data_IF_009174493800
#
_entry.id   IF_009174493800
#
_cell.length_a   1.000
_cell.length_b   1.000
_cell.length_c   1.000
_cell.angle_alpha   90.00
_cell.angle_beta   90.00
_cell.angle_gamma   90.00
#
_symmetry.space_group_name_H-M   'P 1'
#
loop_
_entity.id
_entity.type
_entity.pdbx_description
1 polymer ?
#
# COMPACT_ATOMS: atom_id res chain seq x y z
N UNK A 1 13.91 4.97 -3.77
CA UNK A 1 13.03 3.75 -3.64
C UNK A 1 11.69 4.29 -2.90
N UNK A 2 10.95 3.77 -2.95
CA UNK A 2 9.74 4.26 -2.10
C UNK A 2 9.42 3.66 -1.20
N UNK A 3 8.06 3.09 -0.44
CA UNK A 3 7.99 2.08 0.77
C UNK A 3 6.45 2.40 1.37
N UNK A 4 5.63 1.41 1.69
CA UNK A 4 4.33 1.60 1.65
C UNK A 4 4.37 1.55 3.42
N UNK A 5 3.43 2.20 3.90
CA UNK A 5 2.68 2.46 5.37
C UNK A 5 1.30 1.99 5.30
N UNK A 6 1.10 1.36 6.66
CA UNK A 6 -0.24 1.14 7.41
C UNK A 6 -0.45 2.29 7.22
N UNK A 7 -2.10 2.36 6.61
CA UNK A 7 -3.31 3.38 6.37
C UNK A 7 -3.83 3.57 8.48
N UNK A 8 -4.09 4.90 8.60
CA UNK A 8 -4.73 5.33 9.67
C UNK A 8 -5.64 4.35 10.36
N UNK A 9 -7.31 4.01 9.56
CA UNK A 9 -8.39 3.74 10.43
C UNK A 9 -8.26 2.10 9.72
N UNK A 10 -6.71 1.37 9.42
CA UNK A 10 -6.67 0.28 9.58
C UNK A 10 -6.62 -0.39 10.63
N UNK A 11 -7.35 -1.62 11.29
CA UNK A 11 -7.49 -2.47 12.15
C UNK A 11 -6.19 -3.75 12.72
N UNK A 12 -5.45 -3.81 11.47
CA UNK A 12 -4.76 -4.54 11.85
C UNK A 12 -3.47 -4.84 10.04
N UNK A 13 -2.74 -5.42 10.23
CA UNK A 13 -1.41 -5.35 8.97
C UNK A 13 -2.07 -6.21 7.86
N UNK A 14 -3.00 -6.58 7.61
CA UNK A 14 -3.61 -7.70 6.45
C UNK A 14 -4.41 -6.98 5.89
N UNK A 15 -4.28 -6.90 4.01
CA UNK A 15 -4.51 -6.81 2.96
C UNK A 15 -5.71 -7.57 2.47
N UNK A 16 -7.03 -8.11 3.02
CA UNK A 16 -7.77 -8.85 2.47
C UNK A 16 -9.33 -8.48 1.84
N UNK A 17 -9.70 -9.36 0.85
CA UNK A 17 -11.13 -9.12 0.28
C UNK A 17 -11.85 -8.89 1.54
N UNK A 18 -12.92 -7.84 1.42
CA UNK A 18 -14.08 -7.41 2.07
C UNK A 18 -13.57 -7.03 3.57
N UNK A 19 -11.88 -6.00 3.01
CA UNK A 19 -12.01 -4.76 4.42
C UNK A 19 -11.62 -3.59 3.52
N UNK A 20 -11.17 -2.93 4.50
CA UNK A 20 -11.14 -1.68 4.22
C UNK A 20 -9.96 -1.20 4.55
N UNK A 21 -9.17 -1.93 4.85
CA UNK A 21 -7.63 -1.56 4.95
C UNK A 21 -7.25 -1.45 4.43
N UNK A 22 -6.27 -0.32 3.71
CA UNK A 22 -4.90 0.35 3.34
C UNK A 22 -3.58 0.36 3.31
N UNK A 23 -3.28 1.22 2.81
CA UNK A 23 -1.90 1.55 2.78
C UNK A 23 -1.48 2.74 1.66
N UNK A 24 -0.43 3.73 2.39
CA UNK A 24 0.04 4.98 1.71
C UNK A 24 1.61 4.46 1.22
N UNK A 25 1.95 5.29 0.26
CA UNK A 25 3.31 5.39 -0.20
C UNK A 25 4.42 6.47 0.60
N UNK A 26 5.41 6.26 1.49
CA UNK A 26 6.26 7.12 2.19
C UNK A 26 7.37 7.44 2.04
N UNK A 27 8.02 8.14 2.75
CA UNK A 27 9.33 8.66 2.25
C UNK A 27 10.34 8.16 3.56
N UNK A 28 11.58 7.32 3.67
CA UNK A 28 12.10 6.83 4.87
C UNK A 28 12.07 5.34 5.66
N UNK A 29 13.02 4.71 5.56
CA UNK A 29 13.01 2.73 5.65
C UNK A 29 13.03 2.04 4.91
N UNK A 30 13.91 1.33 4.81
CA UNK A 30 13.88 0.28 3.75
C UNK A 30 13.98 -1.37 4.97
N UNK A 31 13.32 -2.23 4.35
CA UNK A 31 12.91 -3.50 5.10
C UNK A 31 13.51 -4.51 3.79
N UNK A 32 13.79 -5.87 4.91
CA UNK A 32 14.14 -6.90 3.72
C UNK A 32 13.09 -7.07 2.74
N UNK A 33 13.69 -7.77 1.20
CA UNK A 33 12.37 -8.32 0.64
C UNK A 33 11.55 -9.39 1.56
N UNK A 34 10.48 -9.04 0.70
CA UNK A 34 9.55 -10.64 1.22
C UNK A 34 9.26 -10.64 3.19
N UNK A 35 9.55 -9.02 3.40
CA UNK A 35 9.43 -9.10 5.21
C UNK A 35 7.92 -8.67 5.23
N UNK A 36 7.01 -9.39 5.98
CA UNK A 36 6.00 -9.17 6.79
C UNK A 36 5.87 -7.19 7.04
N UNK A 37 4.75 -6.81 7.16
CA UNK A 37 4.75 -5.20 8.06
C UNK A 37 5.84 -5.46 9.54
N UNK A 38 6.27 -4.46 9.04
CA UNK A 38 7.39 -4.23 10.57
C UNK A 38 7.70 -3.05 11.12
N UNK A 39 7.38 -2.44 12.09
CA UNK A 39 8.07 -1.05 12.69
C UNK A 39 9.05 -0.54 12.11
N UNK A 40 8.71 0.11 11.77
CA UNK A 40 10.04 1.60 10.93
C UNK A 40 9.55 3.56 11.24
N UNK A 41 10.74 3.77 10.99
CA UNK A 41 10.18 5.37 10.97
C UNK A 41 10.13 5.33 9.57
N UNK A 42 8.49 6.14 9.88
CA UNK A 42 7.65 6.95 8.54
C UNK A 42 7.49 8.08 9.04
N UNK A 43 7.41 9.02 7.85
CA UNK A 43 6.61 10.25 7.76
C UNK A 43 5.46 10.16 8.67
N UNK A 44 4.41 9.43 8.72
CA UNK A 44 3.20 9.46 9.90
C UNK A 44 3.44 9.25 11.36
N UNK A 45 4.44 8.83 11.75
CA UNK A 45 4.86 8.45 13.22
C UNK A 45 5.69 9.78 13.19
N UNK A 46 5.93 10.89 12.25
CA UNK A 46 7.03 11.85 12.88
C UNK A 46 5.50 13.08 13.38
N UNK A 47 4.42 12.61 12.64
CA UNK A 47 3.66 13.81 13.19
C UNK A 47 2.47 13.63 14.57
N UNK A 48 2.18 12.39 14.74
CA UNK A 48 1.13 12.05 15.31
C UNK A 48 1.14 10.52 16.39
N UNK A 49 2.41 9.92 15.95
CA UNK A 49 3.18 8.56 16.62
C UNK A 49 1.88 7.44 16.86
N UNK A 50 1.52 7.31 15.86
CA UNK A 50 0.22 6.07 15.53
C UNK A 50 1.21 4.93 15.17
N UNK A 51 2.59 4.60 15.64
CA UNK A 51 3.38 2.93 15.33
C UNK A 51 2.67 2.53 14.37
N UNK A 52 2.87 2.75 12.84
CA UNK A 52 2.66 2.30 11.81
C UNK A 52 3.54 1.75 10.99
N UNK A 53 3.03 0.10 10.89
CA UNK A 53 4.30 -0.93 10.03
C UNK A 53 4.91 -0.42 8.78
N UNK A 54 5.53 -0.97 8.57
CA UNK A 54 5.85 -0.37 6.67
C UNK A 54 6.60 -1.55 6.14
N UNK A 55 6.52 -1.46 4.62
CA UNK A 55 6.92 -2.49 3.82
C UNK A 55 7.89 -1.94 2.90
N UNK A 56 8.78 -2.33 2.32
CA UNK A 56 9.50 -1.81 1.10
C UNK A 56 9.61 -2.84 0.31
N UNK A 57 10.49 -3.06 -0.99
CA UNK A 57 10.66 -3.53 -1.88
C UNK A 57 9.12 -4.59 -2.46
N UNK A 58 8.16 -3.94 -2.38
CA UNK A 58 6.95 -4.15 -2.54
C UNK A 58 6.93 -4.48 -4.22
N UNK A 59 7.07 -4.22 -5.25
CA UNK A 59 7.02 -3.94 -6.42
C UNK A 59 7.88 -5.35 -7.02
N UNK A 60 6.97 -5.60 -7.95
CA UNK A 60 7.39 -6.93 -8.71
C UNK A 60 6.85 -6.34 -10.57
N UNK A 61 8.07 -6.29 -11.22
CA UNK A 61 8.20 -6.07 -12.91
C UNK A 61 7.44 -7.00 -13.53
N UNK A 62 6.33 -6.89 -14.02
CA UNK A 62 6.13 -7.72 -14.99
C UNK A 62 6.23 -7.63 -16.37
N UNK A 63 7.66 -8.42 -17.03
CA UNK A 63 8.23 -7.80 -18.55
C UNK A 63 7.46 -8.04 -19.24
N UNK A 64 5.97 -8.89 -19.43
CA UNK A 64 5.10 -9.12 -20.58
C UNK A 64 4.03 -7.73 -20.86
N UNK A 65 3.61 -7.38 -19.51
CA UNK A 65 3.00 -5.71 -19.96
C UNK A 65 3.99 -4.39 -19.74
N UNK A 66 5.02 -4.28 -19.73
CA UNK A 66 6.25 -3.42 -18.90
C UNK A 66 5.58 -2.61 -18.08
N UNK A 67 5.15 -3.59 -16.76
CA UNK A 67 4.56 -2.98 -15.70
C UNK A 67 4.91 -3.33 -14.77
N UNK A 68 5.35 -2.46 -13.72
CA UNK A 68 4.99 -2.21 -11.65
C UNK A 68 4.04 -2.36 -11.69
N UNK A 69 3.69 -3.70 -10.83
CA UNK A 69 3.01 -4.44 -10.06
C UNK A 69 2.95 -4.03 -8.53
N UNK A 70 2.33 -3.60 -7.56
CA UNK A 70 2.69 -4.18 -6.35
C UNK A 70 1.88 -5.39 -5.75
N UNK A 71 2.67 -5.79 -4.77
CA UNK A 71 2.43 -7.05 -4.32
C UNK A 71 3.14 -6.34 -2.59
N UNK A 72 1.76 -6.71 -2.14
CA UNK A 72 1.50 -6.74 -0.40
C UNK A 72 1.77 -7.97 -0.11
N UNK A 73 2.91 -8.52 1.33
CA UNK A 73 2.93 -9.69 1.91
C UNK A 73 2.39 -9.01 3.27
N UNK A 74 0.81 -10.07 3.37
CA UNK A 74 0.30 -9.81 4.97
C UNK A 74 1.03 -9.88 6.07
N UNK A 75 0.40 -10.41 7.39
CA UNK A 75 1.56 -10.61 8.69
C UNK A 75 1.38 -12.13 8.85
N UNK A 76 0.19 -12.88 8.22
CA UNK A 76 0.08 -14.13 8.24
C UNK A 76 1.45 -14.96 7.05
N UNK A 77 1.91 -14.10 5.97
CA UNK A 77 2.76 -14.11 4.59
C UNK A 77 2.00 -14.79 3.59
N UNK A 78 0.94 -14.47 3.48
CA UNK A 78 0.00 -15.28 2.33
C UNK A 78 -0.05 -13.68 1.67
N UNK A 79 -0.11 -13.65 0.25
CA UNK A 79 0.25 -12.39 -0.56
C UNK A 79 -0.97 -12.20 -0.79
N UNK A 80 -1.71 -10.85 -0.98
CA UNK A 80 -3.10 -10.69 -1.59
C UNK A 80 -2.81 -10.07 -3.25
N UNK A 81 -4.22 -10.46 -4.16
CA UNK A 81 -3.79 -9.40 -5.12
C UNK A 81 -4.33 -8.11 -4.72
N UNK A 82 -3.41 -6.96 -5.33
CA UNK A 82 -3.31 -5.46 -4.55
C UNK A 82 -3.68 -4.47 -5.86
N UNK A 83 -4.07 -3.33 -5.77
CA UNK A 83 -4.79 -2.66 -6.64
C UNK A 83 -3.85 -1.24 -6.13
N UNK A 84 -3.69 -0.22 -7.17
CA UNK A 84 -2.82 0.90 -7.22
C UNK A 84 -3.91 2.16 -7.38
N UNK A 85 -4.24 2.61 -6.40
CA UNK A 85 -5.34 3.76 -6.58
C UNK A 85 -4.50 5.04 -6.54
N UNK A 86 -5.62 6.34 -7.42
CA UNK A 86 -4.97 7.34 -7.09
C UNK A 86 -6.23 8.19 -6.21
N UNK A 87 -6.25 8.57 -5.35
CA UNK A 87 -7.07 9.36 -5.11
C UNK A 87 -6.99 10.75 -4.82
N UNK A 88 -7.49 11.30 -5.70
CA UNK A 88 -6.95 13.13 -6.08
C UNK A 88 -7.38 13.75 -4.93
N UNK A 89 -8.63 13.90 -4.18
CA UNK A 89 -8.75 15.01 -2.95
C UNK A 89 -7.81 14.62 -1.72
N UNK A 90 -7.11 13.70 -1.53
CA UNK A 90 -6.47 13.38 -0.60
C UNK A 90 -4.79 13.88 -1.21
N UNK A 91 -4.75 14.20 -2.51
CA UNK A 91 -3.51 14.07 -3.39
C UNK A 91 -2.87 12.67 -3.32
N UNK A 92 -3.26 11.51 -3.17
CA UNK A 92 -2.56 10.39 -2.60
C UNK A 92 -2.50 9.19 -3.53
N UNK A 93 -1.50 8.26 -3.48
CA UNK A 93 -1.63 6.96 -4.16
C UNK A 93 -1.61 5.41 -2.91
N UNK A 94 -2.90 4.87 -2.68
CA UNK A 94 -3.46 3.53 -2.23
C UNK A 94 -3.24 2.25 -2.53
N UNK A 95 -2.70 1.66 -1.69
CA UNK A 95 -3.11 0.19 -2.31
C UNK A 95 -4.14 -0.25 -1.33
N UNK A 96 -4.87 -1.09 -1.99
CA UNK A 96 -5.58 -1.68 -1.47
C UNK A 96 -5.97 -3.53 -2.49
N UNK A 97 -6.65 -4.25 -1.49
CA UNK A 97 -7.18 -5.29 -1.62
C UNK A 97 -8.46 -5.37 -2.52
N UNK A 98 -9.27 -4.35 -1.89
CA UNK A 98 -10.11 -4.86 -1.94
C UNK A 98 -11.03 -2.59 -2.58
N UNK A 99 -11.25 -2.58 -4.01
CA UNK A 99 -11.94 -1.14 -4.39
C UNK A 99 -13.44 -0.96 -3.68
N UNK A 100 -13.91 -1.56 -3.40
CA UNK A 100 -15.50 -1.52 -3.55
C UNK A 100 -15.55 -0.95 -1.67
N UNK A 101 -15.07 -1.83 -1.18
CA UNK A 101 -15.08 -1.38 0.14
C UNK A 101 -14.17 -0.26 0.73
N UNK A 102 -13.19 -0.41 0.25
CA UNK A 102 -12.48 0.36 -0.02
C UNK A 102 -13.15 2.08 0.15
N UNK A 103 -13.84 2.14 -1.21
CA UNK A 103 -14.72 3.44 -1.47
C UNK A 103 -15.88 3.54 -0.69
N UNK A 104 -16.51 2.59 0.05
CA UNK A 104 -17.74 2.70 0.48
C UNK A 104 -17.43 3.48 1.92
N UNK A 105 -16.08 2.75 2.84
CA UNK A 105 -15.86 3.10 3.87
C UNK A 105 -15.32 4.68 3.91
N UNK A 106 -13.76 4.67 3.06
CA UNK A 106 -13.54 5.98 3.00
C UNK A 106 -14.22 7.29 2.70
N UNK A 107 -15.42 6.70 1.59
CA UNK A 107 -15.98 7.85 0.82
C UNK A 107 -15.60 8.31 0.28
N UNK A 108 -14.53 7.78 -0.70
CA UNK A 108 -13.61 8.92 -1.55
C UNK A 108 -14.10 8.65 -3.06
N UNK A 109 -13.82 9.07 -4.04
CA UNK A 109 -13.12 8.83 -5.30
C UNK A 109 -12.02 8.86 -6.11
N UNK A 110 -11.26 7.51 -6.64
CA UNK A 110 -10.18 7.02 -7.06
C UNK A 110 -10.60 7.10 -8.68
N UNK A 111 -9.27 6.98 -9.10
CA UNK A 111 -8.93 6.50 -10.74
C UNK A 111 -7.65 5.16 -10.28
N UNK A 112 -8.01 3.89 -11.04
CA UNK A 112 -7.10 2.82 -10.83
C UNK A 112 -6.31 3.50 -11.56
N UNK A 113 -4.52 2.96 -10.92
CA UNK A 113 -3.10 3.24 -12.12
C UNK A 113 -2.40 2.08 -12.28
N UNK A 114 -1.73 2.46 -13.64
CA UNK A 114 -1.33 1.57 -13.67
C UNK A 114 0.87 2.00 -14.08
N UNK A 115 1.58 1.91 -13.50
CA UNK A 115 2.68 2.46 -13.42
C UNK A 115 3.38 1.69 -14.68
N UNK A 116 3.39 2.33 -15.94
CA UNK A 116 4.28 1.46 -17.07
C UNK A 116 5.38 2.39 -17.20
N UNK A 117 6.18 1.35 -17.24
CA UNK A 117 7.51 1.83 -18.32
C UNK A 117 7.64 2.47 -18.98
N UNK A 118 7.73 3.95 -19.77
CA UNK A 118 8.17 4.73 -20.74
C UNK A 118 9.65 4.50 -21.17
N UNK A 119 9.65 4.04 -22.72
CA UNK A 119 11.13 4.03 -23.16
C UNK A 119 11.67 5.05 -23.43
#
# INVERSE_FOLDING_TARGET
MGYIVVGFTTTNDNLVSGSHHYAYIGLTSQTASGSTPVQGVNSFDKVQNFERKVQSAIWTYDSGKKQLAPQWVNADRTMAGNYLLHVADEKALVLTADKTEFQKVMNVTFSEVALGCVA
#
